data_IF_286690399083
#
_entry.id   IF_286690399083
#
_cell.length_a   1.000
_cell.length_b   1.000
_cell.length_c   1.000
_cell.angle_alpha   90.00
_cell.angle_beta   90.00
_cell.angle_gamma   90.00
#
_symmetry.space_group_name_H-M   'P 1'
#
loop_
_entity.id
_entity.type
_entity.pdbx_description
1 polymer ?
#
# COMPACT_ATOMS: atom_id res chain seq x y z
N UNK A 1 29.84 -59.26 2.59
CA UNK A 1 29.69 -58.10 2.56
C UNK A 1 28.00 -58.22 2.93
N UNK A 2 27.94 -57.30 3.86
CA UNK A 2 26.19 -56.69 4.21
C UNK A 2 25.80 -55.03 3.90
N UNK A 3 24.93 -55.02 3.28
CA UNK A 3 24.63 -53.98 2.95
C UNK A 3 24.07 -53.44 4.23
N UNK A 4 24.29 -51.52 4.31
CA UNK A 4 23.33 -51.07 5.13
C UNK A 4 22.90 -49.66 4.59
N UNK A 5 21.55 -50.43 4.68
CA UNK A 5 20.04 -49.47 4.35
C UNK A 5 20.09 -48.36 4.88
N UNK A 6 20.11 -46.75 4.54
CA UNK A 6 19.91 -45.54 4.70
C UNK A 6 18.33 -45.15 4.68
N UNK A 7 17.41 -45.52 5.78
CA UNK A 7 16.23 -44.65 5.50
C UNK A 7 16.50 -43.63 5.65
N UNK A 8 15.74 -42.84 4.70
CA UNK A 8 16.15 -41.08 4.87
C UNK A 8 14.32 -40.77 4.99
N UNK A 9 14.03 -40.24 6.19
CA UNK A 9 13.16 -39.45 6.49
C UNK A 9 12.67 -38.38 5.78
N UNK A 10 11.90 -38.21 4.86
CA UNK A 10 11.91 -36.92 4.01
C UNK A 10 9.97 -36.45 5.09
N UNK A 11 10.68 -35.20 5.63
CA UNK A 11 9.73 -34.17 7.10
C UNK A 11 9.21 -33.45 5.49
N UNK A 12 7.75 -33.75 5.27
CA UNK A 12 6.82 -32.64 4.90
C UNK A 12 6.71 -31.94 5.40
N UNK A 13 7.50 -30.39 5.87
CA UNK A 13 6.66 -29.64 6.01
C UNK A 13 5.20 -28.54 5.04
N UNK A 14 4.68 -28.95 5.64
CA UNK A 14 3.05 -28.18 4.94
C UNK A 14 2.72 -27.03 5.32
N UNK A 15 2.97 -25.69 4.56
CA UNK A 15 2.92 -24.22 4.52
C UNK A 15 1.76 -24.15 4.32
N UNK A 16 0.90 -23.91 5.61
CA UNK A 16 -0.66 -23.16 5.45
C UNK A 16 -0.38 -21.75 5.27
N UNK A 17 -0.84 -21.45 4.11
CA UNK A 17 -1.42 -20.38 3.40
C UNK A 17 -2.88 -19.69 3.83
N UNK A 18 -3.18 -19.32 5.30
CA UNK A 18 -4.37 -18.79 6.19
C UNK A 18 -4.70 -17.62 4.76
N UNK A 19 -5.31 -17.67 3.71
CA UNK A 19 -5.95 -16.13 3.54
C UNK A 19 -7.05 -15.55 4.46
N UNK A 20 -6.35 -14.70 4.83
CA UNK A 20 -7.16 -13.58 5.47
C UNK A 20 -8.64 -13.19 4.97
N UNK A 21 -9.44 -13.37 5.44
CA UNK A 21 -11.14 -13.15 4.80
C UNK A 21 -10.90 -11.80 5.23
N UNK A 22 -11.49 -10.57 4.48
CA UNK A 22 -11.75 -9.08 4.72
C UNK A 22 -12.73 -8.72 5.79
N UNK A 23 -12.32 -8.98 6.67
CA UNK A 23 -13.87 -8.48 7.70
C UNK A 23 -14.64 -7.29 6.88
N UNK A 24 -15.84 -6.97 6.91
CA UNK A 24 -16.70 -5.99 6.77
C UNK A 24 -16.61 -4.81 7.49
N UNK A 25 -16.42 -3.50 7.62
CA UNK A 25 -16.69 -2.54 8.65
C UNK A 25 -15.59 -1.86 9.36
N UNK A 26 -14.48 -3.17 9.03
CA UNK A 26 -13.40 -2.76 9.66
C UNK A 26 -11.93 -2.37 8.83
N UNK A 27 -10.75 -1.27 9.86
CA UNK A 27 -9.62 -1.56 8.96
C UNK A 27 -8.93 -2.30 9.30
N UNK A 28 -8.50 -2.69 7.82
CA UNK A 28 -7.77 -4.21 7.78
C UNK A 28 -6.44 -3.75 7.08
N UNK A 29 -5.06 -4.44 7.57
CA UNK A 29 -3.71 -4.26 7.06
C UNK A 29 -3.46 -4.38 5.77
N UNK A 30 -3.01 -3.85 4.88
CA UNK A 30 -2.64 -4.27 3.35
C UNK A 30 -1.00 -5.17 3.60
N UNK A 31 -1.60 -6.25 2.94
CA UNK A 31 -0.84 -7.36 2.86
C UNK A 31 0.65 -7.03 1.97
N UNK A 32 0.15 -6.67 0.89
CA UNK A 32 0.97 -6.27 -0.26
C UNK A 32 0.89 -4.64 -0.68
N UNK A 33 2.69 -4.19 0.32
CA UNK A 33 2.42 -2.62 0.03
C UNK A 33 3.09 -2.05 -1.59
N UNK A 34 3.58 -3.10 -2.31
CA UNK A 34 4.01 -3.27 -3.77
C UNK A 34 2.60 -3.61 -4.40
N UNK A 35 1.60 -3.92 -4.49
CA UNK A 35 0.65 -4.26 -5.21
C UNK A 35 0.30 -2.95 -6.26
N UNK A 36 0.13 -3.53 -7.66
CA UNK A 36 -0.12 -2.38 -8.48
C UNK A 36 -1.29 -1.28 -8.45
N UNK A 37 -2.53 -2.19 -7.61
CA UNK A 37 -3.71 -1.08 -7.29
C UNK A 37 -3.18 -0.41 -6.50
N UNK A 38 -2.78 -0.99 -5.31
CA UNK A 38 -2.27 -0.09 -4.14
C UNK A 38 -1.32 1.16 -4.26
N UNK A 39 -0.26 1.21 -5.15
CA UNK A 39 0.85 1.92 -5.55
C UNK A 39 -0.23 3.08 -6.14
N UNK A 40 -1.19 2.91 -7.48
CA UNK A 40 -1.77 3.34 -8.39
C UNK A 40 -3.13 4.70 -7.35
N UNK A 41 -3.52 3.86 -6.25
CA UNK A 41 -4.36 4.66 -5.01
C UNK A 41 -3.36 5.57 -4.12
N UNK A 42 -1.86 5.34 -4.32
CA UNK A 42 -1.00 6.23 -3.70
C UNK A 42 -0.49 7.37 -4.20
N UNK A 43 -0.43 6.84 -5.71
CA UNK A 43 0.07 7.97 -6.90
C UNK A 43 -0.92 8.91 -6.75
N UNK A 44 -2.90 8.33 -6.94
CA UNK A 44 -3.59 8.97 -7.34
C UNK A 44 -4.02 10.30 -6.27
N UNK A 45 -3.76 9.74 -4.82
CA UNK A 45 -3.51 10.68 -3.20
C UNK A 45 -2.51 11.69 -3.55
N UNK A 46 -1.16 11.39 -4.01
CA UNK A 46 -0.22 12.44 -3.98
C UNK A 46 -0.56 13.63 -5.31
N UNK A 47 -1.23 13.37 -6.78
CA UNK A 47 -1.40 13.86 -7.64
C UNK A 47 -2.67 15.16 -7.18
N UNK A 48 -4.06 14.07 -6.60
CA UNK A 48 -5.09 15.08 -6.54
C UNK A 48 -4.76 16.35 -5.25
N UNK A 49 -3.78 15.63 -4.36
CA UNK A 49 -3.20 16.34 -3.18
C UNK A 49 -3.04 18.15 -3.85
N UNK A 50 -1.45 17.77 -4.87
CA UNK A 50 -0.75 18.55 -5.31
C UNK A 50 -1.39 19.43 -6.32
N UNK A 51 -2.87 19.19 -7.06
CA UNK A 51 -3.71 19.21 -8.38
C UNK A 51 -4.25 20.30 -7.23
N UNK A 52 -5.24 20.12 -6.21
CA UNK A 52 -6.03 20.51 -5.54
C UNK A 52 -5.43 22.29 -4.99
N UNK A 53 -3.98 22.05 -4.84
CA UNK A 53 -3.23 23.27 -4.44
C UNK A 53 -3.81 24.32 -5.15
N UNK A 54 -4.08 24.13 -6.30
CA UNK A 54 -3.19 24.94 -7.61
C UNK A 54 -2.16 25.16 -8.32
N UNK A 55 -1.66 25.82 -9.20
CA UNK A 55 0.11 25.20 -9.89
C UNK A 55 0.91 25.61 -8.49
N UNK A 56 1.47 24.66 -8.40
CA UNK A 56 2.81 24.69 -7.20
C UNK A 56 3.93 24.60 -8.16
N UNK A 57 5.47 25.45 -7.17
CA UNK A 57 6.47 25.97 -7.64
C UNK A 57 6.86 24.70 -7.93
N UNK A 58 6.70 23.40 -6.51
CA UNK A 58 7.39 22.68 -6.16
C UNK A 58 6.20 21.08 -6.22
N UNK A 59 6.34 20.48 -7.23
CA UNK A 59 4.40 19.08 -7.12
C UNK A 59 5.37 18.09 -6.16
N UNK A 60 4.59 17.62 -5.73
CA UNK A 60 4.71 16.09 -5.11
C UNK A 60 4.99 15.51 -6.15
N UNK A 61 5.77 14.07 -5.57
CA UNK A 61 5.57 12.80 -6.18
C UNK A 61 5.78 11.53 -5.23
N UNK A 62 5.40 10.48 -5.51
CA UNK A 62 5.54 9.31 -4.79
C UNK A 62 7.22 9.00 -4.54
N UNK A 63 7.26 8.78 -3.24
CA UNK A 63 8.55 7.44 -3.41
C UNK A 63 8.78 6.09 -2.63
N UNK A 64 7.73 6.26 -2.00
CA UNK A 64 6.70 4.87 -1.46
C UNK A 64 5.43 4.86 -0.44
N UNK A 65 5.00 3.92 -0.58
CA UNK A 65 3.97 3.33 0.24
C UNK A 65 4.86 2.42 1.10
N UNK A 66 4.22 3.22 2.65
CA UNK A 66 5.00 2.33 3.64
C UNK A 66 4.62 2.03 4.87
N UNK A 67 2.93 1.40 4.69
CA UNK A 67 1.85 1.10 5.40
C UNK A 67 0.43 1.67 4.64
N UNK A 68 -0.30 0.66 5.41
CA UNK A 68 -1.54 0.48 4.93
C UNK A 68 -2.66 -0.26 5.11
N UNK A 69 -3.73 0.64 5.50
CA UNK A 69 -5.10 -0.38 5.54
C UNK A 69 -5.94 -0.26 4.71
N UNK A 70 -7.11 -0.98 4.39
CA UNK A 70 -8.19 -0.95 3.83
C UNK A 70 -9.71 -1.12 4.18
N UNK A 71 -10.29 -0.72 4.56
CA UNK A 71 -11.81 -0.97 4.62
C UNK A 71 -12.65 -1.29 3.82
N UNK A 72 -13.39 -1.77 4.04
CA UNK A 72 -14.42 -1.85 2.77
C UNK A 72 -16.29 -1.59 3.32
N UNK A 73 -16.34 -0.58 2.49
CA UNK A 73 -18.03 -0.02 2.72
C UNK A 73 -18.63 -0.39 1.55
N UNK A 74 -19.53 0.93 1.25
CA UNK A 74 -19.52 0.85 0.19
C UNK A 74 -18.95 0.67 -1.38
N UNK A 75 -17.71 0.49 -1.47
CA UNK A 75 -16.49 0.62 -1.73
C UNK A 75 -15.40 -0.07 -1.08
N UNK A 76 -14.31 1.46 -1.39
CA UNK A 76 -13.25 0.45 -0.16
C UNK A 76 -12.48 1.48 0.10
N UNK A 77 -12.43 2.11 1.22
CA UNK A 77 -11.42 3.05 1.86
C UNK A 77 -10.25 2.37 1.76
N UNK A 78 -8.92 3.68 1.27
CA UNK A 78 -7.44 2.76 1.48
C UNK A 78 -7.05 4.26 2.44
N UNK A 79 -6.31 3.60 3.40
CA UNK A 79 -5.49 4.62 4.44
C UNK A 79 -4.20 4.53 4.08
N UNK A 80 -3.13 5.49 3.51
CA UNK A 80 -2.22 4.92 3.14
C UNK A 80 -1.33 5.66 4.27
N UNK A 81 -0.28 5.27 4.19
CA UNK A 81 1.03 5.82 4.75
C UNK A 81 2.24 6.16 3.76
N UNK A 82 2.29 7.00 2.85
CA UNK A 82 2.91 7.16 1.98
C UNK A 82 4.37 8.22 2.26
N UNK A 83 5.25 8.25 1.42
CA UNK A 83 6.34 8.83 1.28
C UNK A 83 6.46 9.40 0.26
N UNK A 84 6.72 11.36 -0.06
CA UNK A 84 6.67 12.05 -1.07
C UNK A 84 7.74 13.07 -0.82
N UNK A 85 8.03 13.50 -2.29
CA UNK A 85 9.11 14.47 -2.19
C UNK A 85 8.49 15.28 -3.32
N UNK A 86 9.44 16.65 -3.37
CA UNK A 86 9.47 17.21 -4.49
C UNK A 86 9.64 17.03 -5.45
N UNK A 87 9.33 17.63 -6.75
CA UNK A 87 9.42 16.61 -7.93
C UNK A 87 10.90 16.88 -9.02
N UNK A 88 11.72 17.96 -8.58
CA UNK A 88 12.74 18.41 -8.51
C UNK A 88 13.78 17.53 -7.76
N UNK A 89 13.73 17.17 -6.68
CA UNK A 89 13.96 16.58 -5.41
C UNK A 89 14.28 14.76 -6.36
N UNK A 90 15.79 14.13 -6.21
CA UNK A 90 15.79 12.67 -6.13
C UNK A 90 14.93 12.03 -5.18
N UNK A 91 14.09 10.85 -5.89
CA UNK A 91 13.69 9.85 -5.26
C UNK A 91 14.50 9.16 -4.24
N UNK A 92 16.24 9.01 -4.67
CA UNK A 92 17.05 8.30 -3.89
C UNK A 92 17.41 9.72 -2.39
N UNK A 93 17.02 11.11 -1.99
CA UNK A 93 16.72 11.69 -1.65
C UNK A 93 15.86 11.37 0.42
N UNK A 94 15.27 10.20 0.00
CA UNK A 94 13.92 9.85 0.39
C UNK A 94 12.74 11.29 -0.29
N UNK A 95 11.90 11.14 1.25
CA UNK A 95 11.08 12.25 1.21
C UNK A 95 10.37 12.66 2.74
N UNK A 96 9.39 13.44 2.91
CA UNK A 96 8.53 13.63 3.93
C UNK A 96 6.98 12.33 3.54
N UNK A 97 6.90 12.12 5.09
CA UNK A 97 5.79 11.09 5.26
C UNK A 97 4.19 11.55 5.45
N UNK A 98 3.52 11.07 4.89
CA UNK A 98 2.15 11.31 4.74
C UNK A 98 0.88 10.53 5.02
N UNK A 99 -0.42 10.53 5.70
CA UNK A 99 -1.13 9.51 5.96
C UNK A 99 -2.04 10.01 4.79
N UNK A 100 -2.86 9.49 3.92
CA UNK A 100 -3.47 9.92 2.88
C UNK A 100 -4.87 9.02 2.88
N UNK A 101 -5.96 9.45 2.74
CA UNK A 101 -7.09 8.62 2.78
C UNK A 101 -7.84 8.93 1.31
N UNK A 102 -7.89 7.34 0.74
CA UNK A 102 -8.64 7.76 -0.68
C UNK A 102 -10.15 6.53 -0.79
N UNK A 103 -10.84 7.18 -0.71
CA UNK A 103 -12.02 6.05 -1.23
C UNK A 103 -12.17 5.96 -2.46
N UNK A 104 -12.27 3.98 -2.64
CA UNK A 104 -12.73 3.69 -4.19
C UNK A 104 -14.00 3.15 -4.18
N UNK A 105 -14.78 3.99 -5.39
CA UNK A 105 -16.30 3.01 -5.45
C UNK A 105 -16.02 1.83 -6.15
N UNK A 106 -17.41 1.28 -6.05
CA UNK A 106 -17.49 -0.48 -6.69
C UNK A 106 -17.59 -0.11 -8.41
N UNK A 107 -17.76 1.02 -8.83
CA UNK A 107 -17.21 1.42 -10.02
C UNK A 107 -15.91 2.32 -10.62
N UNK A 108 -15.01 1.79 -9.88
CA UNK A 108 -13.65 2.21 -9.85
C UNK A 108 -12.97 3.78 -9.63
N UNK A 109 -14.28 4.85 -9.35
CA UNK A 109 -14.09 6.12 -9.42
C UNK A 109 -13.33 6.53 -8.00
N UNK A 110 -12.16 6.76 -7.96
CA UNK A 110 -11.37 7.62 -6.68
C UNK A 110 -11.70 8.89 -6.45
N UNK A 111 -12.02 8.93 -5.04
CA UNK A 111 -11.91 10.64 -4.56
C UNK A 111 -10.95 10.40 -3.28
N UNK A 112 -10.27 11.47 -3.46
CA UNK A 112 -8.80 11.97 -1.77
C UNK A 112 -10.13 12.19 -0.74
N UNK A 113 -9.82 11.82 -0.12
CA UNK A 113 -10.92 11.89 1.32
C UNK A 113 -9.94 13.53 1.99
N UNK A 114 -8.56 13.12 2.51
CA UNK A 114 -7.95 13.42 3.02
C UNK A 114 -6.03 13.40 2.58
N UNK A 115 -5.36 14.06 2.86
CA UNK A 115 -3.54 13.85 2.53
C UNK A 115 -3.17 15.16 4.15
N UNK A 116 -2.36 14.45 5.02
CA UNK A 116 -1.76 15.37 5.72
C UNK A 116 -0.19 14.55 6.37
N UNK A 117 0.30 15.49 6.62
CA UNK A 117 1.93 15.03 6.88
C UNK A 117 1.40 14.25 8.51
N UNK A 118 2.56 12.98 8.50
CA UNK A 118 2.40 11.77 9.28
C UNK A 118 3.74 11.97 10.31
N UNK A 119 3.76 12.80 11.37
CA UNK A 119 4.28 13.19 12.82
C UNK A 119 5.12 11.69 13.02
#
# INVERSE_FOLDING_TARGET
>A
MRPITILVAIASVAIVLQAAEAVTGGWQPIKNLKDKHVREIAEFAVITYDSGLGPRIEPLKLVSVDGGETQIVEGTNYKLLVTATPANESVAAGGDMYQAIVYESLSNVKKLVSFIPWD
#
